data_IF_194335331284
#
_entry.id   IF_194335331284
#
_cell.length_a   1.000
_cell.length_b   1.000
_cell.length_c   1.000
_cell.angle_alpha   90.00
_cell.angle_beta   90.00
_cell.angle_gamma   90.00
#
_symmetry.space_group_name_H-M   'P 1'
#
loop_
_entity.id
_entity.type
_entity.pdbx_description
1 polymer ?
#
# COMPACT_ATOMS: atom_id res chain seq x y z
N UNK A 1 2.50 41.93 -51.58
CA UNK A 1 1.61 41.17 -51.24
C UNK A 1 2.19 39.87 -50.69
N UNK A 2 2.34 39.31 -49.27
CA UNK A 2 3.08 38.55 -48.91
C UNK A 2 2.34 37.34 -48.20
N UNK A 3 2.37 36.21 -48.81
CA UNK A 3 1.29 35.46 -48.39
C UNK A 3 1.12 34.59 -47.24
N UNK A 4 0.83 34.58 -46.07
CA UNK A 4 0.62 33.51 -44.92
C UNK A 4 0.54 32.12 -44.95
N UNK A 5 1.34 31.62 -45.03
CA UNK A 5 1.83 30.04 -44.72
C UNK A 5 0.39 29.83 -43.71
N UNK A 6 -0.60 29.03 -43.55
CA UNK A 6 -1.23 28.87 -42.23
C UNK A 6 -0.34 27.17 -41.96
N UNK A 7 -0.19 27.06 -40.88
CA UNK A 7 0.40 25.46 -40.38
C UNK A 7 -0.80 24.65 -40.82
N UNK A 8 -0.73 23.59 -41.55
CA UNK A 8 -1.26 21.93 -41.97
C UNK A 8 -1.50 21.43 -40.59
N UNK A 9 -2.49 20.84 -39.80
CA UNK A 9 -2.36 20.38 -39.07
C UNK A 9 -1.83 18.63 -39.82
N UNK A 10 -0.88 18.35 -39.53
CA UNK A 10 -1.15 16.83 -39.87
C UNK A 10 -1.78 15.90 -38.85
N UNK A 11 -2.85 15.25 -40.13
CA UNK A 11 -3.44 14.19 -39.54
C UNK A 11 -2.34 12.76 -39.14
N UNK A 12 -2.36 12.43 -37.84
CA UNK A 12 -1.78 11.16 -37.25
C UNK A 12 -2.82 10.29 -37.75
N UNK A 13 -2.32 9.07 -38.77
CA UNK A 13 -2.97 7.96 -38.98
C UNK A 13 -3.71 6.81 -37.56
N UNK A 14 -4.81 6.61 -37.59
CA UNK A 14 -4.99 5.82 -36.00
C UNK A 14 -4.88 4.65 -36.72
N UNK A 15 -3.32 4.01 -36.52
CA UNK A 15 -3.22 2.85 -36.24
C UNK A 15 -2.38 2.34 -34.48
N UNK A 16 -3.96 1.99 -34.03
CA UNK A 16 -3.32 1.74 -32.37
C UNK A 16 -3.47 0.16 -32.97
N UNK A 17 -2.72 -0.48 -32.57
CA UNK A 17 -2.01 -1.68 -32.67
C UNK A 17 -2.14 -1.33 -31.17
N UNK A 18 -2.90 -2.13 -29.65
CA UNK A 18 -2.99 -2.36 -28.72
C UNK A 18 -1.58 -2.91 -28.55
N UNK A 19 -0.78 -1.76 -27.45
CA UNK A 19 0.14 -2.18 -26.65
C UNK A 19 -0.11 -1.80 -25.32
N UNK A 20 -0.40 -3.06 -24.49
CA UNK A 20 -0.24 -3.42 -23.47
C UNK A 20 0.89 -2.11 -22.37
N UNK A 21 0.19 -0.89 -22.26
CA UNK A 21 1.25 -0.28 -21.65
C UNK A 21 0.85 0.63 -22.12
N UNK A 22 0.03 2.17 -21.04
CA UNK A 22 0.51 3.58 -20.55
C UNK A 22 0.06 4.86 -21.59
N UNK A 23 -0.69 5.16 -21.58
CA UNK A 23 -1.21 6.67 -22.02
C UNK A 23 -2.28 6.94 -20.75
N UNK A 24 -1.92 8.29 -19.83
CA UNK A 24 -2.71 9.05 -19.24
C UNK A 24 -2.05 9.30 -17.87
N UNK A 25 -1.04 9.06 -17.45
CA UNK A 25 -0.70 9.53 -15.69
C UNK A 25 0.54 9.34 -15.63
N UNK A 26 1.81 9.24 -16.66
CA UNK A 26 3.06 9.54 -16.12
C UNK A 26 3.37 10.75 -15.41
N UNK A 27 2.49 12.10 -14.99
CA UNK A 27 2.73 12.82 -14.37
C UNK A 27 2.65 12.73 -13.03
N UNK A 28 2.16 11.89 -12.65
CA UNK A 28 1.71 11.69 -11.04
C UNK A 28 2.49 10.81 -10.32
N UNK A 29 3.01 9.54 -10.99
CA UNK A 29 4.15 8.73 -10.61
C UNK A 29 5.61 9.51 -10.96
N UNK A 30 6.08 10.53 -11.45
CA UNK A 30 6.89 11.61 -11.73
C UNK A 30 7.21 12.31 -10.35
N UNK A 31 6.09 12.97 -9.74
CA UNK A 31 5.97 14.38 -9.04
C UNK A 31 6.97 13.91 -7.75
N UNK A 32 7.07 12.64 -7.12
CA UNK A 32 7.49 12.08 -5.74
C UNK A 32 9.45 12.03 -6.18
N UNK A 33 9.20 10.84 -7.11
CA UNK A 33 10.65 10.10 -7.53
C UNK A 33 11.42 11.06 -8.85
N UNK A 34 10.69 11.99 -9.36
CA UNK A 34 11.52 12.94 -9.95
C UNK A 34 12.51 14.33 -9.11
N UNK A 35 11.75 14.36 -7.55
CA UNK A 35 12.17 15.60 -7.15
C UNK A 35 13.16 14.88 -5.77
N UNK A 36 13.55 13.47 -6.06
CA UNK A 36 14.56 13.17 -4.84
C UNK A 36 16.10 13.23 -5.47
N UNK A 37 17.05 14.35 -4.23
CA UNK A 37 17.85 14.27 -4.48
C UNK A 37 19.11 13.29 -4.93
N UNK A 38 20.32 13.14 -4.96
CA UNK A 38 21.04 12.52 -5.67
C UNK A 38 21.38 11.67 -3.94
N UNK A 39 21.73 10.65 -3.92
CA UNK A 39 22.00 9.92 -2.84
C UNK A 39 21.19 9.19 -1.94
N UNK A 40 19.67 9.76 -2.07
CA UNK A 40 18.25 9.40 -1.74
C UNK A 40 18.43 7.83 -1.61
N UNK A 41 18.27 7.11 -0.22
CA UNK A 41 17.97 5.76 -0.42
C UNK A 41 16.56 5.52 -0.37
N UNK A 42 16.30 4.42 -1.67
CA UNK A 42 14.80 3.65 -1.19
C UNK A 42 14.55 2.40 -0.02
N UNK A 43 13.36 2.63 1.16
CA UNK A 43 12.84 1.29 1.41
C UNK A 43 11.65 0.96 0.43
N UNK A 44 11.75 -0.24 -0.13
CA UNK A 44 10.45 -0.78 -0.97
C UNK A 44 10.31 -1.81 -0.96
N UNK A 45 8.52 -2.01 -0.78
CA UNK A 45 7.95 -3.00 -0.70
C UNK A 45 7.52 -3.50 -1.93
N UNK A 46 7.36 -4.76 -2.66
CA UNK A 46 6.85 -5.00 -4.26
C UNK A 46 5.60 -6.19 -3.88
N UNK A 47 4.76 -5.36 -4.61
CA UNK A 47 3.57 -6.48 -4.67
C UNK A 47 3.65 -6.99 -6.32
N UNK A 48 2.89 -8.13 -6.10
CA UNK A 48 2.82 -8.94 -7.32
C UNK A 48 3.63 -9.96 -7.51
N UNK A 49 4.60 -10.52 -8.90
CA UNK A 49 4.94 -12.05 -8.84
C UNK A 49 5.98 -11.80 -8.13
N UNK A 50 6.62 -13.16 -7.13
CA UNK A 50 7.71 -13.28 -5.95
C UNK A 50 7.68 -14.98 -6.95
N UNK A 51 9.06 -14.74 -7.15
CA UNK A 51 9.59 -16.43 -7.09
C UNK A 51 9.87 -16.50 -5.93
N UNK A 52 9.76 -17.89 -4.77
CA UNK A 52 10.60 -17.97 -3.80
C UNK A 52 10.57 -19.63 -4.01
N UNK A 53 11.56 -20.33 -3.63
CA UNK A 53 11.85 -22.10 -3.81
C UNK A 53 11.30 -22.63 -5.04
N UNK A 54 11.13 -21.89 -6.06
CA UNK A 54 11.06 -22.42 -7.53
C UNK A 54 9.08 -22.27 -7.92
N UNK A 55 8.74 -22.01 -7.16
CA UNK A 55 7.21 -21.51 -6.98
C UNK A 55 6.98 -19.73 -7.00
N UNK A 56 6.02 -19.82 -8.27
CA UNK A 56 6.02 -18.50 -8.70
C UNK A 56 4.95 -18.24 -8.11
N UNK A 57 4.75 -17.28 -6.89
CA UNK A 57 3.76 -16.71 -6.38
C UNK A 57 3.16 -15.39 -7.29
N UNK A 58 2.04 -15.11 -7.32
CA UNK A 58 1.44 -14.06 -8.61
C UNK A 58 1.07 -12.89 -7.81
N UNK A 59 0.29 -12.92 -6.96
CA UNK A 59 -0.55 -12.60 -6.25
C UNK A 59 -0.52 -12.77 -5.05
N UNK A 60 -1.14 -10.91 -4.06
CA UNK A 60 -1.56 -10.89 -2.72
C UNK A 60 -2.78 -10.92 -2.84
N UNK A 61 -3.70 -11.29 -2.65
CA UNK A 61 -5.25 -11.19 -2.40
C UNK A 61 -5.67 -10.43 -1.51
N UNK A 62 -6.64 -9.70 -2.21
CA UNK A 62 -7.58 -8.58 -0.92
C UNK A 62 -8.87 -9.77 -0.16
N UNK A 63 -7.82 -10.07 1.22
CA UNK A 63 -8.83 -11.36 2.05
C UNK A 63 -9.26 -10.62 3.05
N UNK A 64 -9.17 -9.19 3.52
CA UNK A 64 -9.05 -8.68 4.66
C UNK A 64 -10.51 -7.52 4.13
N UNK A 65 -11.04 -6.65 4.74
CA UNK A 65 -11.43 -5.39 4.80
C UNK A 65 -11.19 -4.24 5.14
N UNK A 66 -9.78 -4.62 5.91
CA UNK A 66 -8.75 -3.00 6.15
C UNK A 66 -7.33 -4.14 5.79
N UNK A 67 -6.25 -3.20 5.62
CA UNK A 67 -5.33 -3.53 4.94
C UNK A 67 -4.25 -2.01 6.11
N UNK A 68 -3.89 -2.42 7.45
CA UNK A 68 -2.71 -1.23 7.46
C UNK A 68 -1.60 -1.35 7.13
N UNK A 69 -0.51 -0.51 6.98
CA UNK A 69 0.63 -0.90 6.11
C UNK A 69 1.56 0.21 6.45
N UNK A 70 2.39 -0.09 8.02
CA UNK A 70 3.21 0.94 7.95
C UNK A 70 4.37 1.78 7.21
N UNK A 71 4.64 3.02 6.97
CA UNK A 71 5.60 3.42 6.53
C UNK A 71 6.67 3.80 7.08
N UNK A 72 8.23 3.09 6.49
CA UNK A 72 9.36 3.75 6.73
C UNK A 72 9.51 3.30 8.35
N UNK A 73 8.64 2.45 8.93
CA UNK A 73 8.73 1.88 10.31
C UNK A 73 9.93 0.76 10.83
N UNK A 74 11.00 0.18 9.56
CA UNK A 74 11.58 -0.86 9.47
C UNK A 74 12.76 -0.90 10.61
N UNK A 75 13.15 -1.94 10.84
CA UNK A 75 14.40 -2.25 12.42
C UNK A 75 15.40 -1.89 11.43
N UNK A 76 15.94 -2.13 10.06
CA UNK A 76 17.03 -2.12 9.68
C UNK A 76 17.58 -0.68 8.99
N UNK A 77 17.76 0.26 10.26
CA UNK A 77 17.99 1.42 10.16
C UNK A 77 19.18 1.42 11.05
N UNK A 78 19.95 0.51 11.26
CA UNK A 78 21.12 0.57 12.00
C UNK A 78 22.36 0.86 10.76
N UNK A 79 23.41 2.03 11.11
CA UNK A 79 23.77 2.36 12.67
C UNK A 79 23.05 3.74 12.84
N UNK A 80 22.31 4.16 11.66
CA UNK A 80 21.90 5.40 11.93
C UNK A 80 20.44 5.80 12.80
N UNK A 81 20.77 6.63 13.35
CA UNK A 81 19.53 7.39 14.27
C UNK A 81 19.08 8.52 13.80
N UNK A 82 19.31 9.40 12.96
CA UNK A 82 18.52 10.47 12.25
C UNK A 82 18.81 10.59 10.97
N UNK A 83 17.43 10.50 10.38
CA UNK A 83 17.40 10.77 8.95
C UNK A 83 16.81 12.14 8.14
N UNK A 84 16.44 12.16 7.05
CA UNK A 84 15.61 13.27 6.08
C UNK A 84 15.08 12.40 5.11
N UNK A 85 13.44 12.08 5.88
CA UNK A 85 12.35 11.79 4.86
C UNK A 85 12.11 12.98 3.69
N UNK A 86 12.28 12.19 2.01
CA UNK A 86 12.35 13.01 1.27
C UNK A 86 10.47 12.76 0.76
N UNK A 87 9.80 11.76 0.59
CA UNK A 87 8.86 11.61 0.38
C UNK A 87 8.06 9.59 0.28
N UNK A 88 7.12 9.68 0.17
CA UNK A 88 6.24 8.38 0.16
C UNK A 88 5.24 8.21 -1.03
N UNK A 89 5.70 7.03 -1.71
CA UNK A 89 5.25 6.59 -2.99
C UNK A 89 4.55 5.56 -2.67
N UNK A 90 2.90 5.84 -3.34
CA UNK A 90 2.21 4.25 -3.08
C UNK A 90 1.79 3.77 -4.48
N UNK A 91 1.84 3.05 -4.97
CA UNK A 91 1.69 2.07 -6.83
C UNK A 91 1.26 1.42 -6.43
N UNK A 92 -0.01 0.80 -6.25
CA UNK A 92 -0.70 -0.13 -6.17
C UNK A 92 -1.68 -0.77 -7.55
N UNK A 93 -1.70 -2.06 -8.35
CA UNK A 93 -2.71 -2.34 -9.05
C UNK A 93 -3.26 -3.40 -8.29
N UNK A 94 -4.36 -3.49 -8.48
CA UNK A 94 -5.67 -3.67 -7.92
C UNK A 94 -6.86 -4.28 -9.33
N UNK A 95 -6.61 -5.50 -9.23
CA UNK A 95 -7.12 -6.65 -10.05
C UNK A 95 -8.56 -7.05 -9.54
N UNK A 96 -9.70 -6.60 -10.32
CA UNK A 96 -11.03 -7.53 -9.75
C UNK A 96 -11.09 -8.16 -10.96
N UNK A 97 -11.88 -9.65 -10.81
CA UNK A 97 -12.65 -10.48 -11.23
C UNK A 97 -13.92 -10.56 -11.38
N UNK A 98 -14.77 -10.21 -13.01
CA UNK A 98 -15.59 -10.29 -12.91
C UNK A 98 -15.99 -11.49 -13.63
N UNK A 99 -17.83 -11.90 -13.63
CA UNK A 99 -17.95 -13.11 -14.48
C UNK A 99 -19.91 -13.11 -14.54
N UNK A 100 -20.46 -12.87 -15.77
CA UNK A 100 -21.83 -13.19 -15.75
C UNK A 100 -22.31 -14.44 -14.66
N UNK A 101 -21.48 -15.21 -14.76
CA UNK A 101 -22.00 -16.60 -13.37
C UNK A 101 -21.44 -16.46 -12.49
N UNK A 102 -21.84 -15.96 -11.65
CA UNK A 102 -21.17 -15.32 -10.28
C UNK A 102 -21.00 -16.69 -9.24
N UNK A 103 -21.25 -17.75 -9.60
CA UNK A 103 -20.67 -19.78 -9.29
C UNK A 103 -19.31 -19.29 -9.53
N UNK A 104 -19.01 -18.71 -10.74
CA UNK A 104 -17.63 -19.45 -11.79
C UNK A 104 -16.61 -18.71 -10.98
N UNK A 105 -15.86 -18.74 -9.81
CA UNK A 105 -14.79 -18.76 -9.53
C UNK A 105 -13.19 -19.33 -10.58
N UNK A 106 -12.53 -18.75 -9.71
CA UNK A 106 -10.86 -19.06 -10.31
C UNK A 106 -10.08 -19.16 -9.33
N UNK A 107 -8.63 -19.88 -9.47
CA UNK A 107 -8.05 -20.56 -8.67
C UNK A 107 -6.57 -19.65 -9.15
N UNK A 108 -6.29 -18.76 -8.31
CA UNK A 108 -4.90 -18.06 -7.74
C UNK A 108 -3.52 -18.86 -6.99
N UNK A 109 -2.22 -18.83 -7.34
CA UNK A 109 -1.18 -19.42 -6.72
C UNK A 109 -1.10 -17.86 -5.96
N UNK A 110 -1.35 -18.37 -4.36
CA UNK A 110 -0.53 -17.20 -3.06
C UNK A 110 0.71 -17.60 -3.02
N UNK A 111 1.22 -16.78 -1.47
CA UNK A 111 1.95 -17.55 -0.64
C UNK A 111 1.87 -18.40 0.44
N UNK A 112 0.38 -18.16 0.40
CA UNK A 112 -0.24 -18.68 1.41
C UNK A 112 -1.22 -20.58 0.91
N UNK A 113 -0.54 -20.85 -0.32
CA UNK A 113 -1.48 -21.85 -0.88
C UNK A 113 -2.35 -21.45 -2.22
N UNK A 114 -3.34 -21.99 -2.60
CA UNK A 114 -4.56 -21.78 -3.68
C UNK A 114 -5.60 -20.94 -3.43
N UNK A 115 -5.66 -19.85 -3.39
CA UNK A 115 -6.90 -19.43 -2.91
C UNK A 115 -8.16 -19.04 -4.37
N UNK A 116 -9.04 -19.10 -3.93
CA UNK A 116 -10.29 -19.26 -4.77
C UNK A 116 -10.92 -17.39 -5.02
N UNK A 117 -10.75 -16.99 -5.89
CA UNK A 117 -11.43 -15.70 -6.15
C UNK A 117 -12.96 -15.98 -6.68
N UNK A 118 -13.92 -15.71 -6.38
CA UNK A 118 -14.85 -15.17 -6.81
C UNK A 118 -15.39 -13.92 -7.39
N UNK A 119 -16.41 -14.26 -8.47
CA UNK A 119 -16.83 -13.12 -9.61
C UNK A 119 -17.18 -12.07 -8.18
N UNK A 120 -16.78 -10.31 -8.85
CA UNK A 120 -17.82 -9.15 -8.33
C UNK A 120 -18.90 -9.52 -8.66
N UNK A 121 -19.94 -9.39 -7.27
CA UNK A 121 -21.16 -9.82 -7.53
C UNK A 121 -21.89 -8.43 -7.54
N UNK A 122 -21.41 -7.36 -6.76
CA UNK A 122 -21.80 -5.95 -6.56
C UNK A 122 -20.57 -5.01 -6.59
N UNK A 123 -20.94 -3.43 -6.37
CA UNK A 123 -19.94 -2.41 -6.55
C UNK A 123 -19.09 -2.45 -5.19
N UNK A 124 -17.99 -2.20 -5.49
CA UNK A 124 -16.81 -2.25 -4.24
C UNK A 124 -16.27 -0.55 -4.56
N UNK A 125 -16.14 -0.14 -3.13
CA UNK A 125 -15.32 0.71 -3.21
C UNK A 125 -14.35 0.95 -2.46
N UNK A 126 -12.84 1.25 -3.04
CA UNK A 126 -11.92 1.23 -1.78
C UNK A 126 -11.47 2.34 -1.91
N UNK A 127 -11.19 2.66 -0.29
CA UNK A 127 -11.01 4.06 0.22
C UNK A 127 -9.34 3.42 0.58
N UNK A 128 -8.74 4.13 0.59
CA UNK A 128 -7.11 4.35 0.42
C UNK A 128 -6.71 5.54 1.08
N UNK A 129 -6.27 5.80 2.47
CA UNK A 129 -5.35 6.78 3.20
C UNK A 129 -4.36 6.68 3.66
N UNK A 130 -3.00 7.88 3.48
CA UNK A 130 -2.10 8.00 3.93
C UNK A 130 -2.56 8.62 5.71
N UNK A 131 -2.41 8.25 6.36
CA UNK A 131 -2.49 8.77 7.54
C UNK A 131 -1.07 9.06 8.65
N UNK A 132 -1.04 10.29 9.14
CA UNK A 132 -0.12 10.14 10.46
C UNK A 132 -0.51 9.82 11.70
N UNK A 133 0.21 9.22 12.50
CA UNK A 133 -0.13 8.62 13.88
C UNK A 133 0.60 9.89 14.47
N UNK A 134 -0.51 10.02 15.49
CA UNK A 134 -0.44 11.25 16.65
C UNK A 134 -0.06 10.26 18.31
N UNK A 135 -0.76 9.14 18.00
CA UNK A 135 -0.89 8.92 19.65
C UNK A 135 0.20 7.68 20.11
N UNK A 136 0.96 7.92 20.55
CA UNK A 136 2.08 7.03 21.25
C UNK A 136 2.09 5.66 21.70
N UNK A 137 0.84 5.42 22.36
CA UNK A 137 0.59 3.48 22.58
C UNK A 137 0.18 3.06 21.20
N UNK A 138 -0.47 4.18 19.84
CA UNK A 138 -0.40 2.96 18.68
C UNK A 138 0.74 3.17 17.99
N UNK A 139 1.81 3.95 18.21
CA UNK A 139 3.02 3.55 17.56
C UNK A 139 3.88 2.05 17.85
N UNK A 140 3.34 1.69 19.00
CA UNK A 140 3.64 0.54 19.85
C UNK A 140 3.52 -0.87 18.94
N UNK A 141 2.03 -0.41 18.47
CA UNK A 141 1.44 -1.91 18.00
C UNK A 141 1.89 -2.43 16.71
N UNK A 142 2.10 -3.69 16.55
CA UNK A 142 3.02 -4.27 15.47
C UNK A 142 1.40 -4.25 14.53
N UNK A 143 1.86 -4.06 12.86
CA UNK A 143 0.91 -3.86 11.53
C UNK A 143 -0.35 -5.02 12.09
N UNK A 144 -0.44 -6.29 12.10
CA UNK A 144 -0.98 -6.74 12.57
C UNK A 144 -2.25 -6.79 13.69
N UNK A 145 -1.74 -5.67 14.47
CA UNK A 145 -2.74 -5.84 16.29
C UNK A 145 -3.73 -4.18 15.87
N UNK A 146 -3.81 -3.73 14.29
CA UNK A 146 -4.29 -2.85 14.58
C UNK A 146 -6.18 -2.88 14.75
N UNK A 147 -6.80 -2.34 15.57
CA UNK A 147 -7.93 -2.81 15.50
C UNK A 147 -8.97 -1.57 14.84
N UNK A 148 -9.81 -1.65 14.99
CA UNK A 148 -10.96 -0.27 14.29
C UNK A 148 -11.00 0.37 14.57
N UNK A 149 -11.13 0.49 16.59
CA UNK A 149 -11.34 1.98 17.18
C UNK A 149 -9.96 2.31 17.19
N UNK A 150 -8.55 1.88 16.88
CA UNK A 150 -7.77 2.45 17.21
C UNK A 150 -7.56 3.38 15.97
N UNK A 151 -8.09 3.50 14.62
CA UNK A 151 -8.43 4.63 13.43
C UNK A 151 -9.64 4.89 13.04
N UNK A 152 -10.73 4.42 13.52
CA UNK A 152 -11.89 4.94 13.88
C UNK A 152 -12.71 5.51 14.63
N UNK A 153 -13.50 6.63 14.62
CA UNK A 153 -14.78 6.79 15.79
C UNK A 153 -16.04 5.69 16.09
N UNK A 154 -16.46 5.39 14.66
CA UNK A 154 -17.88 4.76 14.79
C UNK A 154 -17.36 3.46 14.26
N UNK A 155 -16.65 2.98 13.44
CA UNK A 155 -16.20 1.60 13.20
C UNK A 155 -17.08 1.38 11.40
N UNK A 156 -17.43 2.50 10.91
CA UNK A 156 -18.28 2.32 9.91
C UNK A 156 -17.47 2.30 8.67
N UNK A 157 -17.19 1.75 7.61
CA UNK A 157 -16.87 1.89 6.31
C UNK A 157 -17.33 2.92 5.48
N UNK A 158 -18.79 2.87 5.22
CA UNK A 158 -19.67 3.47 4.38
C UNK A 158 -19.08 5.67 4.85
N UNK A 159 -19.06 5.66 6.01
CA UNK A 159 -18.86 6.56 6.56
C UNK A 159 -17.37 7.08 7.63
N UNK A 160 -16.70 7.00 6.99
CA UNK A 160 -15.26 6.63 7.68
C UNK A 160 -15.23 8.43 8.42
N UNK A 161 -15.01 7.98 9.46
CA UNK A 161 -14.59 9.42 10.57
C UNK A 161 -13.29 9.22 11.47
N UNK A 162 -12.73 9.01 11.45
CA UNK A 162 -11.13 9.00 11.42
C UNK A 162 -11.20 9.63 13.22
N UNK A 163 -10.68 8.50 13.81
CA UNK A 163 -10.34 9.20 15.84
C UNK A 163 -9.15 10.42 15.53
N UNK A 164 -9.25 11.19 15.30
CA UNK A 164 -8.56 12.49 15.37
C UNK A 164 -7.91 12.74 15.89
N UNK A 165 -7.90 11.77 17.39
CA UNK A 165 -7.00 11.89 18.64
C UNK A 165 -5.67 11.06 18.36
N UNK A 166 -5.54 9.99 17.93
CA UNK A 166 -5.17 9.07 17.83
C UNK A 166 -4.57 8.93 16.09
N UNK A 167 -5.33 9.82 15.11
CA UNK A 167 -4.70 9.50 13.43
C UNK A 167 -4.76 10.90 12.90
N UNK A 168 -4.32 11.44 12.17
CA UNK A 168 -4.65 12.76 11.04
C UNK A 168 -4.55 11.60 9.44
N UNK A 169 -5.50 11.98 8.84
CA UNK A 169 -5.59 11.74 7.73
C UNK A 169 -4.54 13.05 6.90
N UNK A 170 -4.11 12.53 5.84
CA UNK A 170 -3.19 13.30 4.77
C UNK A 170 -3.53 13.52 3.58
N UNK A 171 -3.63 12.17 3.14
CA UNK A 171 -4.02 11.80 2.05
C UNK A 171 -5.35 10.99 1.70
N UNK A 172 -5.94 10.97 0.79
CA UNK A 172 -6.71 10.13 0.34
C UNK A 172 -7.18 9.93 -1.27
N UNK A 173 -6.99 8.44 -1.62
CA UNK A 173 -7.58 7.92 -3.14
C UNK A 173 -8.95 7.14 -2.50
N UNK A 174 -9.57 6.90 -3.66
CA UNK A 174 -11.43 6.49 -3.33
C UNK A 174 -11.11 5.87 -4.97
N UNK A 175 -11.69 4.72 -4.83
CA UNK A 175 -12.34 3.88 -6.16
C UNK A 175 -13.37 3.06 -6.19
N UNK A 176 -13.90 4.01 -6.99
CA UNK A 176 -14.95 2.95 -7.42
C UNK A 176 -15.25 2.03 -8.52
N UNK A 177 -15.60 0.69 -8.15
CA UNK A 177 -15.27 -0.67 -9.44
C UNK A 177 -16.57 -1.51 -8.92
N UNK A 178 -17.06 -0.73 -10.53
CA UNK A 178 -18.26 -1.50 -10.91
C UNK A 178 -18.14 -3.00 -11.52
N UNK A 179 -18.98 -3.50 -11.44
CA UNK A 179 -19.22 -4.84 -12.85
C UNK A 179 -19.01 -4.83 -13.44
N UNK A 180 -17.96 -5.21 -14.34
CA UNK A 180 -17.59 -4.61 -15.88
C UNK A 180 -17.95 -6.00 -16.66
N UNK A 181 -18.16 -5.19 -17.97
CA UNK A 181 -18.68 -6.53 -18.98
C UNK A 181 -17.48 -7.93 -19.12
N UNK A 182 -16.11 -7.10 -18.44
CA UNK A 182 -14.72 -7.74 -19.34
C UNK A 182 -14.71 -8.75 -18.04
N UNK A 183 -13.93 -10.37 -18.21
CA UNK A 183 -13.76 -10.18 -17.14
C UNK A 183 -12.34 -9.71 -16.02
N UNK A 184 -12.00 -9.46 -16.20
CA UNK A 184 -11.34 -8.70 -15.53
C UNK A 184 -10.74 -7.58 -16.02
N UNK A 185 -10.87 -6.27 -14.52
CA UNK A 185 -10.49 -5.29 -14.45
C UNK A 185 -9.78 -4.95 -13.57
N UNK A 186 -8.56 -3.68 -13.72
CA UNK A 186 -7.42 -3.27 -13.65
C UNK A 186 -7.61 -1.87 -13.01
N UNK A 187 -7.46 -1.32 -11.22
CA UNK A 187 -7.70 -0.18 -11.33
C UNK A 187 -6.39 0.07 -10.37
N UNK A 188 -5.65 1.31 -10.27
CA UNK A 188 -4.62 2.02 -9.97
C UNK A 188 -4.34 3.06 -9.25
N UNK A 189 -3.83 2.26 -7.78
CA UNK A 189 -3.93 3.15 -6.47
C UNK A 189 -2.86 3.87 -6.49
N UNK A 190 -2.89 5.31 -6.75
CA UNK A 190 -1.28 6.46 -6.95
C UNK A 190 -0.70 7.27 -6.17
N UNK A 191 -0.76 7.26 -4.66
CA UNK A 191 -0.52 8.41 -3.84
C UNK A 191 0.78 8.55 -3.87
N UNK A 192 1.36 10.08 -3.71
CA UNK A 192 2.56 10.57 -3.58
C UNK A 192 2.33 11.56 -2.02
N UNK A 193 3.30 11.55 -0.87
CA UNK A 193 3.28 12.60 0.02
C UNK A 193 4.27 13.16 -0.34
N UNK A 194 4.79 14.56 -0.49
CA UNK A 194 5.99 14.87 -0.46
C UNK A 194 6.22 15.55 1.14
N UNK A 195 7.27 15.15 1.59
CA UNK A 195 7.88 15.23 3.20
C UNK A 195 8.26 16.57 3.22
N UNK A 196 8.77 17.22 2.11
CA UNK A 196 9.67 18.68 1.78
C UNK A 196 11.01 18.53 2.99
N UNK A 197 11.73 17.03 2.71
CA UNK A 197 13.03 16.77 3.27
C UNK A 197 12.95 16.68 5.11
N UNK A 198 11.69 16.44 5.45
CA UNK A 198 11.74 16.26 7.36
C UNK A 198 13.02 15.65 7.84
N UNK A 199 13.18 16.03 8.89
CA UNK A 199 14.18 15.26 10.01
C UNK A 199 13.88 14.95 10.60
N UNK A 200 13.65 13.63 11.11
CA UNK A 200 13.19 13.35 12.29
C UNK A 200 14.67 12.22 12.66
N UNK A 201 13.95 11.48 13.80
CA UNK A 201 15.06 11.07 15.00
C UNK A 201 14.27 9.33 15.00
N UNK A 202 14.85 8.59 15.30
CA UNK A 202 14.70 7.28 16.44
C UNK A 202 14.93 7.29 17.14
N UNK A 203 13.69 7.11 18.11
CA UNK A 203 13.68 7.09 18.92
C UNK A 203 14.05 5.86 19.97
N UNK A 204 15.50 6.62 20.99
CA UNK A 204 16.18 5.47 21.55
C UNK A 204 15.84 4.34 22.66
N UNK A 205 14.43 4.25 22.80
CA UNK A 205 13.86 3.14 23.23
C UNK A 205 14.14 2.06 22.61
N UNK A 206 14.53 1.21 23.57
CA UNK A 206 14.19 -0.64 23.31
C UNK A 206 13.21 -0.91 23.26
N UNK A 207 12.09 -0.26 22.29
CA UNK A 207 10.95 -0.74 22.55
C UNK A 207 10.93 -1.92 22.40
N UNK A 208 10.06 -2.85 22.19
CA UNK A 208 9.79 -4.39 22.63
C UNK A 208 9.30 -4.57 21.21
N UNK A 209 8.81 -3.71 20.44
CA UNK A 209 8.12 -3.44 19.37
C UNK A 209 8.52 -3.84 18.26
N UNK A 210 8.73 -4.66 17.28
CA UNK A 210 8.80 -5.10 15.52
C UNK A 210 9.52 -3.87 14.99
N UNK A 211 8.42 -2.62 15.39
CA UNK A 211 8.92 -1.16 14.78
C UNK A 211 9.73 -0.11 15.13
N UNK A 212 10.01 0.51 13.97
CA UNK A 212 10.99 1.60 14.34
C UNK A 212 10.38 3.06 14.80
N UNK A 213 10.57 3.29 16.06
CA UNK A 213 9.50 4.62 16.06
C UNK A 213 9.87 5.99 16.12
N UNK A 214 10.08 6.45 15.34
CA UNK A 214 10.10 8.25 15.09
C UNK A 214 9.59 9.18 16.01
N UNK A 215 10.69 10.45 16.27
CA UNK A 215 9.75 11.40 17.05
C UNK A 215 8.58 11.92 16.17
N UNK A 216 8.86 12.25 15.15
CA UNK A 216 7.53 12.58 13.72
C UNK A 216 8.09 11.77 12.82
N UNK A 217 6.82 11.77 12.07
CA UNK A 217 6.52 11.60 10.60
C UNK A 217 6.45 9.77 10.69
N UNK A 218 5.67 9.42 11.54
CA UNK A 218 4.69 7.91 12.03
C UNK A 218 4.02 7.97 10.97
N UNK A 219 3.79 7.08 9.80
CA UNK A 219 3.29 7.15 8.77
C UNK A 219 2.40 5.73 9.04
N UNK A 220 1.08 5.80 8.20
CA UNK A 220 0.41 4.37 8.04
C UNK A 220 -0.59 4.57 6.37
N UNK A 221 -0.31 3.50 5.62
CA UNK A 221 -1.02 3.59 4.58
C UNK A 221 -2.28 2.38 5.10
N UNK A 222 -3.46 3.07 5.10
CA UNK A 222 -4.51 1.58 5.33
C UNK A 222 -5.62 1.93 4.20
N UNK A 223 -5.97 0.78 3.63
CA UNK A 223 -6.84 0.85 2.33
C UNK A 223 -8.11 -0.10 3.10
N UNK A 224 -9.54 0.00 2.91
CA UNK A 224 -10.72 -0.06 3.34
C UNK A 224 -11.42 -0.58 1.93
N UNK A 225 -11.93 -1.84 2.36
CA UNK A 225 -12.94 -2.46 1.24
C UNK A 225 -14.60 -2.78 0.99
N UNK A 226 -15.04 -1.37 0.72
CA UNK A 226 -16.45 -1.78 1.29
C UNK A 226 -16.87 -1.98 -0.03
N UNK A 227 -17.21 -3.30 0.43
CA UNK A 227 -17.78 -4.64 -0.91
C UNK A 227 -18.92 -5.58 -0.21
N UNK A 228 -20.23 -5.27 -0.33
CA UNK A 228 -21.35 -6.15 -0.18
C UNK A 228 -20.99 -5.97 1.45
N UNK A 229 -20.86 -4.66 1.98
CA UNK A 229 -21.00 -4.04 3.38
C UNK A 229 -22.63 -4.94 4.38
N UNK A 230 -23.52 -5.02 4.22
CA UNK A 230 -24.57 -5.74 4.74
C UNK A 230 -24.49 -7.49 5.14
N UNK A 231 -22.81 -7.80 4.53
CA UNK A 231 -22.50 -9.29 4.74
C UNK A 231 -21.71 -9.04 5.94
N UNK A 232 -20.53 -7.81 6.29
CA UNK A 232 -19.99 -8.30 7.17
C UNK A 232 -20.59 -7.01 8.00
N UNK A 233 -22.03 -6.50 8.30
CA UNK A 233 -22.64 -6.26 9.57
C UNK A 233 -23.31 -7.20 9.93
N UNK A 234 -23.93 -8.30 9.22
CA UNK A 234 -24.62 -9.54 9.46
C UNK A 234 -22.95 -10.28 10.23
N UNK A 235 -22.21 -10.55 9.90
CA UNK A 235 -20.76 -11.30 10.75
C UNK A 235 -20.54 -10.97 11.53
N UNK A 236 -20.36 -9.29 11.90
CA UNK A 236 -20.12 -8.65 12.77
C UNK A 236 -21.56 -8.78 14.12
N UNK A 237 -22.60 -8.92 13.98
CA UNK A 237 -23.25 -9.18 14.86
C UNK A 237 -23.47 -10.77 15.26
N UNK A 238 -22.86 -11.62 14.01
CA UNK A 238 -23.20 -13.26 14.51
C UNK A 238 -21.84 -14.05 15.45
N UNK A 239 -20.53 -13.00 15.44
CA UNK A 239 -19.24 -13.50 15.71
C UNK A 239 -18.62 -12.74 16.94
N UNK A 240 -18.60 -13.80 17.76
CA UNK A 240 -17.81 -13.39 18.95
C UNK A 240 -16.16 -12.71 19.01
N UNK A 241 -15.52 -12.61 17.80
CA UNK A 241 -14.07 -12.66 17.55
C UNK A 241 -14.28 -11.83 16.62
N UNK A 242 -13.76 -10.97 16.82
CA UNK A 242 -13.60 -9.28 16.03
C UNK A 242 -13.03 -9.60 14.88
N UNK A 243 -11.68 -10.01 14.90
CA UNK A 243 -10.90 -10.29 14.18
C UNK A 243 -10.82 -11.26 12.30
N UNK A 244 -11.74 -11.78 13.32
CA UNK A 244 -12.81 -13.09 12.07
C UNK A 244 -13.80 -12.23 11.04
N UNK A 245 -14.37 -11.21 11.55
CA UNK A 245 -14.75 -10.28 11.19
C UNK A 245 -14.85 -9.47 9.99
N UNK A 246 -13.25 -9.12 9.66
CA UNK A 246 -12.55 -8.02 8.91
C UNK A 246 -12.40 -9.26 7.55
N UNK A 247 -12.40 -10.59 7.98
CA UNK A 247 -11.89 -11.36 6.77
C UNK A 247 -12.85 -11.39 5.79
N UNK A 248 -12.99 -11.37 4.44
CA UNK A 248 -13.85 -11.79 3.25
C UNK A 248 -13.86 -13.25 3.13
N UNK A 249 -14.94 -13.86 3.20
CA UNK A 249 -15.40 -15.12 3.35
C UNK A 249 -14.71 -15.74 1.43
N UNK A 250 -13.86 -17.14 1.88
CA UNK A 250 -13.15 -17.46 0.70
C UNK A 250 -14.04 -17.87 -0.01
N UNK A 251 -15.87 -18.11 -0.27
CA UNK A 251 -16.17 -18.57 -1.04
C UNK A 251 -17.69 -17.36 -0.66
N UNK A 252 -18.78 -17.56 -1.70
CA UNK A 252 -19.71 -16.59 -1.50
C UNK A 252 -20.69 -16.94 -0.17
N UNK A 253 -21.46 -17.03 0.79
CA UNK A 253 -22.13 -18.17 1.27
C UNK A 253 -22.92 -16.46 2.03
N UNK A 254 -24.00 -16.56 2.08
CA UNK A 254 -24.64 -15.48 2.59
C UNK A 254 -25.47 -15.92 4.09
N UNK A 255 -25.75 -17.14 4.50
CA UNK A 255 -25.86 -17.76 5.51
C UNK A 255 -24.86 -17.66 6.60
N UNK A 256 -23.24 -17.01 5.98
CA UNK A 256 -22.19 -16.99 7.30
C UNK A 256 -21.67 -15.58 6.92
N UNK A 257 -22.54 -14.77 6.61
CA UNK A 257 -21.98 -13.46 6.31
C UNK A 257 -20.74 -13.45 5.07
N UNK A 258 -20.61 -14.06 3.97
CA UNK A 258 -19.42 -14.40 3.17
C UNK A 258 -19.35 -13.75 2.04
N UNK A 259 -18.69 -13.09 2.10
CA UNK A 259 -18.97 -11.92 0.54
C UNK A 259 -18.28 -13.02 -0.57
N UNK A 260 -17.33 -13.85 -0.16
CA UNK A 260 -16.13 -14.51 -1.62
C UNK A 260 -14.98 -12.96 -1.19
N UNK A 261 -13.97 -13.77 -2.16
CA UNK A 261 -12.92 -12.16 -2.35
C UNK A 261 -13.19 -11.98 -3.84
N UNK A 262 -13.47 -10.77 -4.29
CA UNK A 262 -13.40 -10.57 -5.37
C UNK A 262 -12.22 -10.05 -6.11
N UNK A 263 -11.19 -9.71 -5.31
CA UNK A 263 -9.91 -8.78 -5.64
C UNK A 263 -8.47 -9.18 -5.47
N UNK A 264 -7.64 -8.81 -5.69
CA UNK A 264 -6.16 -9.33 -5.33
C UNK A 264 -5.41 -8.05 -6.28
N UNK A 265 -4.24 -8.36 -5.83
CA UNK A 265 -3.35 -7.02 -5.86
C UNK A 265 -2.38 -8.00 -7.09
N UNK A 266 -2.20 -6.91 -8.17
CA UNK A 266 -1.55 -7.50 -9.76
C UNK A 266 -0.33 -7.42 -9.33
N UNK A 267 0.21 -6.18 -9.39
CA UNK A 267 1.49 -5.66 -9.33
C UNK A 267 1.76 -4.47 -8.16
N UNK A 268 2.90 -3.63 -7.78
CA UNK A 268 2.79 -2.62 -7.26
C UNK A 268 3.92 -2.19 -6.59
N UNK A 269 4.24 -1.29 -5.74
CA UNK A 269 5.42 -1.02 -4.38
C UNK A 269 4.41 0.02 -3.79
N UNK A 270 4.98 0.03 -2.37
CA UNK A 270 4.98 1.36 -1.34
C UNK A 270 6.74 1.61 -0.90
N UNK A 271 6.78 2.72 -0.98
CA UNK A 271 8.54 3.51 -1.56
C UNK A 271 8.26 4.31 -0.26
N UNK A 272 9.86 4.69 0.49
CA UNK A 272 10.01 5.54 0.98
C UNK A 272 10.91 5.83 1.08
N UNK A 273 11.32 7.40 0.73
CA UNK A 273 12.83 7.77 0.58
C UNK A 273 13.17 8.59 1.30
N UNK A 274 14.53 8.70 1.73
CA UNK A 274 15.17 9.13 2.58
C UNK A 274 16.55 9.02 2.48
N UNK A 275 17.73 9.75 3.33
CA UNK A 275 18.83 9.98 3.25
C UNK A 275 19.19 10.18 5.31
N UNK A 276 20.33 8.95 5.27
CA UNK A 276 20.88 9.03 6.31
C UNK A 276 21.81 10.53 6.96
N UNK A 277 21.22 11.13 8.13
CA UNK A 277 22.08 11.97 8.58
C UNK A 277 23.53 11.54 9.35
N UNK A 278 24.57 11.90 8.77
CA UNK A 278 25.93 11.36 9.01
C UNK A 278 26.14 12.60 10.37
N UNK A 279 26.28 12.44 11.62
CA UNK A 279 26.42 13.28 12.29
C UNK A 279 27.17 12.62 14.13
N UNK A 280 28.39 12.97 14.39
CA UNK A 280 29.23 12.51 15.94
C UNK A 280 29.70 11.09 16.02
N UNK A 281 28.65 10.43 16.52
CA UNK A 281 28.34 8.60 16.58
C UNK A 281 28.93 7.89 15.66
N UNK A 282 27.49 8.26 14.45
CA UNK A 282 26.78 7.45 13.35
C UNK A 282 28.08 7.40 12.45
N UNK A 283 29.34 8.63 12.54
CA UNK A 283 30.23 8.57 11.75
C UNK A 283 31.03 7.86 12.31
N UNK A 284 31.51 7.74 13.90
CA UNK A 284 32.39 6.80 14.04
C UNK A 284 31.96 5.44 13.91
N UNK A 285 30.84 4.80 14.34
CA UNK A 285 30.40 3.64 13.97
C UNK A 285 30.15 2.91 12.75
N UNK A 286 30.36 4.15 11.99
CA UNK A 286 30.61 3.50 9.92
C UNK A 286 31.94 3.48 9.92
N UNK A 287 32.77 3.97 10.28
CA UNK A 287 33.98 4.24 10.33
C UNK A 287 34.73 2.71 11.10
N UNK A 288 34.54 2.20 12.17
CA UNK A 288 34.45 1.09 12.96
C UNK A 288 34.15 0.16 12.43
N UNK A 289 32.99 0.13 11.69
CA UNK A 289 32.09 -0.72 10.66
C UNK A 289 33.45 -1.33 9.49
N UNK A 290 33.71 -0.01 8.87
CA UNK A 290 34.45 -0.33 7.90
C UNK A 290 35.92 -0.95 8.07
N UNK A 291 36.57 -0.35 8.97
CA UNK A 291 38.13 -1.18 9.71
C UNK A 291 38.10 -2.45 9.51
N UNK A 292 36.58 -2.81 10.34
CA UNK A 292 36.96 -4.21 10.69
C UNK A 292 36.36 -5.10 9.33
N UNK A 293 35.99 -4.61 8.00
CA UNK A 293 36.13 -5.15 6.98
C UNK A 293 37.07 -5.06 6.01
N UNK A 294 38.12 -4.20 6.32
CA UNK A 294 39.58 -3.81 6.07
C UNK A 294 40.37 -5.24 6.76
N UNK A 295 40.32 -5.24 7.96
CA UNK A 295 40.92 -6.51 8.85
C UNK A 295 40.54 -8.38 8.14
N UNK A 296 39.66 -7.99 7.19
CA UNK A 296 39.27 -9.66 7.02
C UNK A 296 39.93 -10.43 5.60
N UNK A 297 41.01 -9.43 4.94
CA UNK A 297 41.87 -9.72 4.10
C UNK A 297 43.34 -10.12 4.45
N UNK A 298 43.41 -10.00 5.82
CA UNK A 298 45.18 -10.41 6.10
C UNK A 298 45.26 -11.63 6.98
N UNK A 299 44.40 -12.95 6.61
CA UNK A 299 44.37 -14.01 7.34
C UNK A 299 44.37 -15.28 6.25
#
# INVERSE_FOLDING_TARGET
KVSKKNPSKKKISPNNACRIGWCNDEEKLNICQAKRPIGTQITRIEFGSKKENNHTFYFDTLYQRILPFRLFQTKKFEPFTRFTLHDILIHLQIITYHNRDKTRTIRIPTPAGTTIITPLISQMIIRSYILEICDRELLKKKNINFFLDDLLMDKDFQNIEFNTKKVKPLLEDIQEIDCSLCNFSENEIIMCLDLSKMQVCLSTGKTDTESAVFDKGNYLFVMFLDYCNFMYNFKKNTLNVESNTYFLGKNYDFNNGNSGIPSFTGKGYIESAWTPRLQGQDYQRIMAKMANCCDEKEA
#
